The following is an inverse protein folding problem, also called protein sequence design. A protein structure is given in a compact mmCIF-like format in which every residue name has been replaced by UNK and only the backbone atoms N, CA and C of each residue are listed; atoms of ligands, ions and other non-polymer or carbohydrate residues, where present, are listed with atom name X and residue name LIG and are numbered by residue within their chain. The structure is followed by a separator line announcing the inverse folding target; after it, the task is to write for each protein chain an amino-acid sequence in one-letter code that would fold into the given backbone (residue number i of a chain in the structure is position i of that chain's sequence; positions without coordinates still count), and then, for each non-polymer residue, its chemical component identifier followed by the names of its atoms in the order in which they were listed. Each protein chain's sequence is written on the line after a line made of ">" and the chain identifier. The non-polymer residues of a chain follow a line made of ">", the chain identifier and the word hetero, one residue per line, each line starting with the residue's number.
data_IF_422610391401
#
_entry.id   IF_422610391401
#
_cell.length_a   1.000
_cell.length_b   1.000
_cell.length_c   1.000
_cell.angle_alpha   90.00
_cell.angle_beta   90.00
_cell.angle_gamma   90.00
#
_symmetry.space_group_name_H-M   'P 1'
#
loop_
_entity.id
_entity.type
_entity.pdbx_description
1 polymer ?
#
# COMPACT_ATOMS: atom_id res chain seq x y z
N UNK A 1 -1.58 -2.02 20.07
CA UNK A 1 -2.75 -1.32 20.75
C UNK A 1 -3.41 -2.55 19.22
N UNK A 2 -4.36 -2.85 19.71
CA UNK A 2 -5.42 -4.32 19.01
C UNK A 2 -5.89 -3.55 17.85
N UNK A 3 -5.83 -2.32 17.21
CA UNK A 3 -6.28 -1.94 15.77
C UNK A 3 -5.14 -2.36 14.56
N UNK A 4 -3.60 -2.64 15.22
CA UNK A 4 -3.39 -2.74 14.10
C UNK A 4 -2.57 -4.39 13.78
N UNK A 5 -2.73 -5.09 12.84
CA UNK A 5 -2.17 -6.19 12.62
C UNK A 5 -1.10 -6.53 11.75
N UNK A 6 -0.18 -7.21 12.27
CA UNK A 6 0.88 -7.76 11.32
C UNK A 6 0.41 -8.83 10.83
N UNK A 7 0.27 -8.77 9.38
CA UNK A 7 0.20 -10.51 8.56
C UNK A 7 1.56 -10.94 8.50
N UNK A 8 1.89 -12.07 8.40
CA UNK A 8 2.45 -12.72 8.55
C UNK A 8 2.47 -14.27 7.79
N UNK A 9 2.79 -14.83 7.82
CA UNK A 9 2.53 -16.37 7.06
C UNK A 9 2.01 -17.35 7.94
N UNK A 10 2.42 -17.45 9.27
CA UNK A 10 1.77 -18.01 9.86
C UNK A 10 0.27 -17.57 10.54
N UNK A 11 -0.25 -16.37 10.61
CA UNK A 11 -0.91 -15.73 10.77
C UNK A 11 -2.41 -15.27 9.68
N UNK A 12 -1.85 -15.49 8.53
CA UNK A 12 -2.92 -14.99 6.76
C UNK A 12 -4.42 -15.95 7.16
N UNK A 13 -4.28 -17.18 7.55
CA UNK A 13 -5.37 -17.76 7.59
C UNK A 13 -6.26 -17.19 8.37
N UNK A 14 -5.56 -16.85 9.90
CA UNK A 14 -6.88 -16.01 10.81
C UNK A 14 -7.53 -15.45 10.45
N UNK A 15 -7.46 -14.49 9.47
CA UNK A 15 -7.66 -12.94 8.93
C UNK A 15 -8.24 -13.04 7.75
N UNK A 16 -8.15 -14.26 6.64
CA UNK A 16 -8.59 -14.04 5.52
C UNK A 16 -8.53 -15.59 5.25
N UNK A 17 -10.00 -16.30 4.44
CA UNK A 17 -10.12 -17.52 4.06
C UNK A 17 -9.97 -17.24 2.18
N UNK A 18 -9.04 -17.02 1.15
CA UNK A 18 -9.05 -17.56 0.32
C UNK A 18 -8.78 -19.23 -0.12
N UNK A 19 -9.26 -18.95 -1.23
CA UNK A 19 -9.42 -20.78 -2.42
C UNK A 19 -7.88 -21.65 -1.97
N UNK A 20 -8.15 -22.60 -1.88
CA UNK A 20 -7.16 -23.71 -1.65
C UNK A 20 -6.10 -23.32 -2.48
N UNK A 21 -6.62 -23.22 -4.66
CA UNK A 21 -5.53 -22.80 -5.51
C UNK A 21 -4.56 -21.74 -5.08
N UNK A 22 -5.20 -20.92 -5.01
CA UNK A 22 -3.98 -19.66 -4.49
C UNK A 22 -2.76 -19.99 -3.50
N UNK A 23 -3.37 -20.95 -2.45
CA UNK A 23 -1.67 -21.29 -1.50
C UNK A 23 -0.61 -22.32 -2.76
N UNK A 24 -1.49 -23.46 -3.70
CA UNK A 24 -1.38 -24.12 -4.67
C UNK A 24 0.19 -23.39 -4.93
N UNK A 25 -0.63 -22.41 -5.79
CA UNK A 25 -0.16 -21.89 -6.97
C UNK A 25 1.20 -21.20 -6.45
N UNK A 26 1.00 -20.63 -5.26
CA UNK A 26 2.27 -19.92 -4.50
C UNK A 26 2.79 -20.75 -4.11
N UNK A 27 2.73 -22.01 -3.28
CA UNK A 27 4.00 -23.20 -3.14
C UNK A 27 4.24 -23.62 -4.44
N UNK A 28 4.06 -23.66 -5.80
CA UNK A 28 4.75 -24.20 -6.82
C UNK A 28 5.45 -23.08 -7.52
N UNK A 29 5.50 -21.79 -6.99
CA UNK A 29 5.71 -20.62 -7.63
C UNK A 29 5.23 -20.11 -8.82
N UNK A 30 4.00 -20.43 -8.86
CA UNK A 30 3.25 -19.98 -10.36
C UNK A 30 2.46 -18.30 -9.92
N UNK A 31 2.43 -18.27 -8.68
CA UNK A 31 2.56 -16.71 -7.70
C UNK A 31 3.43 -16.12 -7.01
N UNK A 32 3.87 -14.91 -7.76
CA UNK A 32 5.10 -14.67 -6.44
C UNK A 32 4.13 -13.72 -5.45
N UNK A 33 5.02 -13.78 -4.80
CA UNK A 33 4.40 -12.89 -3.02
C UNK A 33 4.27 -11.72 -3.21
N UNK A 34 4.42 -10.86 -4.32
CA UNK A 34 3.69 -9.65 -4.76
C UNK A 34 2.23 -9.57 -5.04
N UNK A 35 2.12 -10.60 -5.92
CA UNK A 35 0.82 -11.26 -6.52
C UNK A 35 -0.12 -11.66 -5.66
N UNK A 36 0.43 -12.36 -5.16
CA UNK A 36 -0.22 -13.31 -3.52
C UNK A 36 -0.45 -11.68 -2.77
N UNK A 37 0.04 -10.89 -2.10
CA UNK A 37 -0.27 -9.34 -1.35
C UNK A 37 -1.20 -8.96 -2.20
N UNK A 38 -1.38 -8.85 -3.56
CA UNK A 38 -2.23 -8.00 -3.94
C UNK A 38 -3.95 -8.70 -3.81
N UNK A 39 -3.82 -10.23 -4.01
CA UNK A 39 -5.39 -10.73 -3.80
C UNK A 39 -5.73 -10.76 -2.16
N UNK A 40 -4.58 -10.91 -1.61
CA UNK A 40 -4.33 -10.77 0.04
C UNK A 40 -5.37 -9.60 0.33
N UNK A 41 -4.66 -8.16 -0.23
CA UNK A 41 -5.40 -6.89 0.21
C UNK A 41 -6.64 -6.41 -0.16
N UNK A 42 -7.27 -7.48 -1.45
CA UNK A 42 -8.44 -6.84 -2.00
C UNK A 42 -9.27 -7.59 -1.16
N UNK A 43 -8.94 -9.41 -0.75
CA UNK A 43 -9.93 -10.01 -0.15
C UNK A 43 -10.01 -9.48 1.07
N UNK A 44 -9.12 -9.15 1.93
CA UNK A 44 -9.54 -8.53 3.32
C UNK A 44 -10.07 -7.10 3.56
N UNK A 45 -10.04 -6.30 2.56
CA UNK A 45 -10.40 -4.92 2.44
C UNK A 45 -11.98 -5.38 2.05
N UNK A 46 -12.58 -6.47 1.26
CA UNK A 46 -13.84 -6.91 0.75
C UNK A 46 -14.65 -7.23 2.23
N UNK A 47 -13.33 -8.17 2.71
CA UNK A 47 -14.19 -8.99 3.87
C UNK A 47 -14.15 -8.65 4.95
N UNK A 48 -13.33 -7.41 5.46
CA UNK A 48 -13.24 -6.75 7.25
C UNK A 48 -13.47 -5.54 6.87
N UNK A 49 -13.33 -4.54 6.03
CA UNK A 49 -12.89 -3.45 5.81
C UNK A 49 -11.75 -2.78 6.09
N UNK A 50 -11.33 -1.92 6.72
CA UNK A 50 -10.41 -1.12 7.02
C UNK A 50 -8.99 -0.73 6.20
N UNK A 51 -7.87 -0.41 6.83
CA UNK A 51 -6.81 -0.35 5.89
C UNK A 51 -5.78 -1.43 5.29
N UNK A 52 -5.14 -1.42 4.43
CA UNK A 52 -4.06 -2.06 4.14
C UNK A 52 -2.88 -1.01 4.36
N UNK A 53 -1.80 -1.49 4.29
CA UNK A 53 -0.70 -0.85 4.27
C UNK A 53 0.43 -1.77 4.26
N UNK A 54 1.31 -1.48 3.29
CA UNK A 54 2.70 -2.32 3.14
C UNK A 54 3.66 -2.06 4.12
N UNK A 55 4.34 -3.06 4.49
CA UNK A 55 5.17 -2.75 5.08
C UNK A 55 6.45 -2.09 5.14
N UNK A 56 6.43 -1.44 3.68
CA UNK A 56 7.17 -0.46 3.31
C UNK A 56 6.83 1.16 3.65
N UNK A 57 5.87 0.94 4.48
CA UNK A 57 5.72 2.57 4.54
C UNK A 57 5.66 2.78 6.18
N UNK A 58 6.55 4.03 6.17
CA UNK A 58 6.57 4.54 7.31
C UNK A 58 5.67 6.38 8.05
N UNK A 59 5.04 6.12 9.03
CA UNK A 59 3.99 6.67 9.12
C UNK A 59 4.30 7.48 10.31
N UNK A 60 4.71 8.70 10.23
CA UNK A 60 5.20 9.63 11.29
C UNK A 60 4.25 10.36 12.13
N UNK A 61 2.88 10.27 11.96
CA UNK A 61 2.20 10.58 12.64
C UNK A 61 0.35 9.92 12.35
N UNK A 62 -0.59 10.68 12.76
CA UNK A 62 -1.49 9.83 13.14
C UNK A 62 -2.14 9.79 11.69
N UNK A 63 -3.26 8.93 10.89
CA UNK A 63 -3.63 9.17 9.89
C UNK A 63 -4.69 9.14 10.39
N UNK A 64 -5.59 10.25 9.61
CA UNK A 64 -6.84 10.80 9.72
C UNK A 64 -7.38 10.24 8.59
N UNK A 65 -7.96 9.34 7.73
CA UNK A 65 -8.65 8.73 6.79
C UNK A 65 -10.23 9.37 7.22
N UNK A 66 -10.93 10.09 6.70
CA UNK A 66 -12.13 11.09 6.53
C UNK A 66 -12.80 9.28 6.61
N UNK A 67 -14.05 9.20 6.93
CA UNK A 67 -14.62 7.89 7.30
C UNK A 67 -14.98 7.24 5.80
N UNK A 68 -14.18 6.58 5.18
CA UNK A 68 -14.72 6.25 3.91
C UNK A 68 -16.19 5.53 3.81
N UNK A 69 -16.85 6.46 3.32
CA UNK A 69 -18.32 6.10 3.20
C UNK A 69 -17.89 4.89 2.18
N UNK A 70 -16.97 4.61 1.02
CA UNK A 70 -16.65 3.49 0.31
C UNK A 70 -15.16 3.65 0.10
N UNK A 71 -14.20 4.78 -0.35
CA UNK A 71 -12.64 4.13 -0.93
C UNK A 71 -11.85 5.17 -0.46
N UNK A 72 -10.74 4.62 0.02
CA UNK A 72 -9.23 6.02 0.30
C UNK A 72 -8.37 5.15 -0.08
N UNK A 73 -7.28 5.77 -0.55
CA UNK A 73 -6.06 5.90 -1.22
C UNK A 73 -5.03 6.83 -1.02
N UNK A 74 -3.82 6.88 -1.78
CA UNK A 74 -2.98 7.91 -1.20
C UNK A 74 -3.59 8.46 -2.86
N UNK A 75 -3.78 10.02 -3.28
CA UNK A 75 -3.52 10.24 -4.18
C UNK A 75 -1.92 11.58 -4.45
N UNK A 76 -1.44 11.49 -5.85
CA UNK A 76 -0.58 12.12 -5.66
C UNK A 76 -0.61 13.22 -6.90
N UNK A 77 -0.07 14.67 -6.96
CA UNK A 77 0.10 15.28 -8.22
C UNK A 77 1.27 15.06 -8.79
N UNK A 78 1.29 14.41 -9.67
CA UNK A 78 2.55 14.60 -10.32
C UNK A 78 2.61 15.42 -12.38
N UNK A 79 3.28 15.51 -13.00
CA UNK A 79 2.90 16.08 -13.89
C UNK A 79 2.91 14.80 -15.11
N UNK A 80 2.97 13.66 -15.06
CA UNK A 80 3.27 12.83 -15.93
C UNK A 80 2.26 11.68 -15.54
N UNK A 81 1.37 10.94 -16.60
CA UNK A 81 0.37 10.15 -16.47
C UNK A 81 1.63 8.54 -17.12
N UNK A 82 2.23 8.74 -16.47
CA UNK A 82 2.57 7.39 -17.08
C UNK A 82 2.63 6.04 -16.99
N UNK A 83 1.69 6.03 -15.55
CA UNK A 83 1.04 4.99 -14.77
C UNK A 83 -0.32 4.38 -15.29
N UNK A 84 -0.38 2.96 -15.52
CA UNK A 84 -1.74 2.59 -15.28
C UNK A 84 -3.24 3.59 -14.49
N UNK A 85 -2.56 3.90 -12.79
CA UNK A 85 -3.42 4.18 -12.23
C UNK A 85 -3.70 5.70 -12.45
N UNK A 86 -2.67 6.70 -13.51
CA UNK A 86 -2.71 7.58 -13.17
C UNK A 86 -2.33 8.58 -12.09
N UNK A 87 -1.36 7.99 -11.04
CA UNK A 87 -1.36 8.31 -9.70
C UNK A 87 -2.91 8.83 -9.15
N UNK A 88 -4.27 7.99 -9.26
CA UNK A 88 -5.39 8.37 -8.34
C UNK A 88 -5.59 7.35 -7.71
N UNK A 89 -4.74 6.55 -7.34
CA UNK A 89 -4.27 5.58 -6.33
C UNK A 89 -3.26 5.28 -6.23
N UNK A 90 -3.07 4.35 -4.87
CA UNK A 90 -1.47 3.65 -4.68
C UNK A 90 -1.70 1.95 -4.23
N UNK A 91 -1.77 1.23 -4.65
CA UNK A 91 -2.39 -0.07 -3.70
C UNK A 91 -1.43 -0.80 -2.62
N UNK A 92 -0.34 0.10 -2.67
CA UNK A 92 0.41 0.01 -1.37
C UNK A 92 -0.44 0.52 0.04
N UNK A 93 -1.55 1.52 -0.19
CA UNK A 93 -2.05 2.29 0.89
C UNK A 93 -3.30 2.17 0.29
N UNK A 94 -4.53 1.02 0.77
CA UNK A 94 -5.90 1.26 0.60
C UNK A 94 -6.93 1.01 1.64
N UNK A 95 -7.92 1.41 1.71
CA UNK A 95 -9.05 1.78 2.74
C UNK A 95 -10.20 1.59 2.09
N UNK A 96 -10.85 0.36 2.80
CA UNK A 96 -12.58 0.04 2.25
C UNK A 96 -13.08 0.27 3.47
N UNK A 97 -14.52 0.26 3.05
CA UNK A 97 -15.69 -0.49 4.11
C UNK A 97 -15.97 -1.96 3.47
N UNK A 98 -16.23 -2.73 5.08
CA UNK A 98 -16.48 -3.74 4.56
C UNK A 98 -17.85 -4.14 3.74
N UNK A 99 -17.39 -4.93 2.51
CA UNK A 99 -18.40 -5.82 1.86
C UNK A 99 -18.86 -4.38 0.74
N UNK A 100 -17.87 -4.03 0.26
CA UNK A 100 -17.87 -2.95 -0.49
C UNK A 100 -17.71 -3.38 -1.96
N UNK A 101 -19.01 -3.10 -2.72
CA UNK A 101 -18.73 -4.18 -3.52
C UNK A 101 -18.51 -3.30 -4.89
N UNK A 102 -17.19 -2.63 -5.07
CA UNK A 102 -16.33 -2.84 -6.10
C UNK A 102 -15.36 -3.20 -5.36
N UNK A 103 -14.93 -3.65 -4.33
CA UNK A 103 -13.83 -4.78 -4.14
C UNK A 103 -14.38 -5.88 -3.95
N UNK A 104 -15.62 -6.11 -3.87
CA UNK A 104 -16.37 -7.47 -3.84
C UNK A 104 -16.15 -8.11 -5.91
N UNK A 105 -16.52 -6.66 -6.58
CA UNK A 105 -16.17 -6.99 -8.02
C UNK A 105 -14.70 -7.54 -8.20
N UNK A 106 -13.80 -6.39 -7.59
CA UNK A 106 -12.42 -6.37 -7.79
C UNK A 106 -11.73 -7.95 -7.49
N UNK A 107 -12.19 -8.23 -6.49
CA UNK A 107 -11.87 -9.82 -5.78
C UNK A 107 -12.62 -10.82 -6.61
N UNK A 108 -13.78 -11.09 -7.24
CA UNK A 108 -14.08 -11.54 -7.97
C UNK A 108 -13.54 -12.01 -9.51
N UNK A 109 -13.20 -10.60 -10.27
CA UNK A 109 -12.65 -10.51 -11.26
C UNK A 109 -10.94 -11.60 -11.09
N UNK A 110 -10.23 -11.19 -10.17
CA UNK A 110 -8.60 -11.30 -9.77
C UNK A 110 -8.98 -12.78 -9.64
N UNK A 111 -10.16 -13.38 -8.48
CA UNK A 111 -9.78 -15.11 -8.28
C UNK A 111 -10.18 -15.67 -9.45
N UNK A 112 -11.77 -15.08 -10.18
CA UNK A 112 -11.76 -16.00 -11.98
C UNK A 112 -10.63 -15.72 -12.47
N UNK A 113 -10.05 -14.93 -12.72
CA UNK A 113 -8.35 -14.79 -13.71
C UNK A 113 -7.45 -15.80 -13.16
N UNK A 114 -7.50 -15.88 -11.96
CA UNK A 114 -6.59 -16.94 -11.44
C UNK A 114 -6.82 -18.37 -11.19
N UNK A 115 -8.19 -18.52 -11.60
CA UNK A 115 -8.87 -19.86 -12.07
C UNK A 115 -8.66 -20.54 -13.22
N UNK A 116 -8.79 -19.51 -14.26
CA UNK A 116 -8.91 -19.43 -15.38
C UNK A 116 -7.05 -19.59 -16.09
N UNK A 117 -6.62 -18.94 -15.57
CA UNK A 117 -5.20 -18.60 -16.25
C UNK A 117 -4.09 -18.99 -15.33
N UNK A 118 -3.11 -19.77 -16.19
CA UNK A 118 -2.15 -20.19 -14.88
C UNK A 118 -0.83 -18.97 -14.93
N UNK A 119 -1.05 -18.18 -15.89
CA UNK A 119 0.36 -16.91 -15.71
C UNK A 119 -0.25 -15.33 -15.10
N UNK A 120 0.69 -14.76 -14.62
CA UNK A 120 -0.01 -13.67 -14.77
C UNK A 120 0.27 -12.63 -15.91
N UNK A 121 -0.90 -12.09 -16.79
CA UNK A 121 -0.29 -11.04 -17.63
C UNK A 121 0.46 -10.06 -17.29
N UNK A 122 0.41 -9.23 -16.24
CA UNK A 122 1.14 -8.20 -16.15
C UNK A 122 1.47 -8.34 -14.90
N UNK A 123 2.52 -7.69 -14.38
CA UNK A 123 3.17 -7.22 -12.83
C UNK A 123 2.02 -6.52 -12.34
N UNK A 124 1.56 -5.61 -12.87
CA UNK A 124 0.40 -4.53 -12.30
C UNK A 124 -0.83 -4.90 -12.46
N UNK A 125 -1.23 -6.17 -12.97
CA UNK A 125 -2.83 -6.60 -12.91
C UNK A 125 -3.17 -5.77 -12.14
N UNK A 126 -3.15 -6.00 -10.82
CA UNK A 126 -3.73 -5.17 -9.93
C UNK A 126 -4.70 -4.09 -10.17
N UNK A 127 -3.59 -2.69 -11.07
CA UNK A 127 -4.08 -1.39 -11.25
C UNK A 127 -4.40 -1.36 -12.61
N UNK A 128 -4.54 -2.54 -13.67
CA UNK A 128 -5.58 -2.64 -14.82
C UNK A 128 -6.87 -2.98 -14.06
N UNK A 129 -6.92 -3.46 -13.07
CA UNK A 129 -8.11 -4.23 -12.54
C UNK A 129 -8.80 -2.47 -12.01
N UNK A 130 -8.09 -2.40 -11.37
CA UNK A 130 -8.99 -1.15 -10.31
C UNK A 130 -9.20 0.17 -11.87
N UNK A 131 -8.63 0.06 -12.36
CA UNK A 131 -8.93 0.86 -14.04
C UNK A 131 -10.02 0.52 -14.34
N UNK A 132 -10.02 -0.70 -14.99
CA UNK A 132 -11.65 -1.33 -15.36
C UNK A 132 -12.61 -1.03 -14.14
N UNK A 133 -12.81 -0.84 -13.07
CA UNK A 133 -13.77 -0.37 -12.32
C UNK A 133 -14.00 0.91 -12.46
N UNK A 134 -12.95 1.63 -12.04
CA UNK A 134 -12.82 2.91 -12.07
C UNK A 134 -13.81 3.73 -13.70
N UNK A 135 -13.85 3.09 -15.19
CA UNK A 135 -13.78 3.27 -15.97
C UNK A 135 -15.55 2.86 -15.97
N UNK A 136 -15.98 1.97 -15.25
CA UNK A 136 -16.95 0.91 -15.47
C UNK A 136 -18.26 1.41 -14.19
N UNK A 137 -18.30 1.88 -12.94
CA UNK A 137 -18.59 2.00 -11.77
C UNK A 137 -18.42 3.51 -11.51
N UNK A 138 -19.65 4.08 -11.47
CA UNK A 138 -20.01 5.25 -11.49
C UNK A 138 -19.59 6.13 -10.08
N UNK A 139 -19.72 5.15 -8.95
CA UNK A 139 -19.68 5.31 -7.54
C UNK A 139 -18.25 5.14 -7.32
N UNK A 140 -17.50 4.16 -7.70
CA UNK A 140 -15.99 4.24 -7.86
C UNK A 140 -14.91 5.34 -8.09
N UNK A 141 -15.66 5.24 -9.69
CA UNK A 141 -15.06 6.93 -10.32
C UNK A 141 -15.32 7.70 -9.11
N UNK A 142 -16.42 8.33 -8.34
CA UNK A 142 -16.61 9.45 -7.70
C UNK A 142 -15.65 9.36 -6.71
N UNK A 143 -15.61 8.35 -5.99
CA UNK A 143 -15.13 8.38 -4.84
C UNK A 143 -13.48 8.60 -4.89
N UNK A 144 -12.41 7.87 -6.38
CA UNK A 144 -11.46 8.42 -6.04
C UNK A 144 -11.47 9.67 -6.71
N UNK A 145 -11.85 9.98 -7.50
CA UNK A 145 -12.37 11.80 -8.07
C UNK A 145 -11.85 13.01 -7.24
N UNK A 146 -12.95 12.48 -5.93
CA UNK A 146 -13.31 13.93 -4.95
C UNK A 146 -12.00 13.22 -4.01
N UNK A 147 -11.11 12.45 -3.49
CA UNK A 147 -10.27 11.86 -2.87
C UNK A 147 -8.77 13.13 -3.42
N UNK A 148 -8.79 13.99 -1.65
CA UNK A 148 -7.76 14.81 -1.85
C UNK A 148 -6.78 14.33 -2.12
N UNK A 149 -5.88 15.36 -2.89
CA UNK A 149 -4.33 15.02 -3.14
C UNK A 149 -3.31 15.21 -1.46
N UNK A 150 -3.19 14.19 -1.52
CA UNK A 150 -2.21 13.81 0.00
C UNK A 150 -0.90 13.25 0.00
N UNK A 151 -0.10 13.36 1.15
CA UNK A 151 1.70 12.97 0.95
C UNK A 151 2.26 13.43 -0.32
N UNK A 152 2.33 14.86 -0.79
CA UNK A 152 3.18 15.36 -1.92
C UNK A 152 4.47 15.20 -2.14
N UNK A 153 5.27 14.55 -0.51
CA UNK A 153 6.70 14.40 -0.35
C UNK A 153 6.45 12.79 -0.12
N UNK A 154 5.91 12.07 -0.93
CA UNK A 154 5.69 10.57 -0.26
C UNK A 154 6.74 9.68 -0.46
N UNK A 155 8.07 10.20 -1.86
CA UNK A 155 8.86 9.36 -1.99
C UNK A 155 10.14 10.03 -1.70
N UNK A 156 10.36 11.32 -1.49
CA UNK A 156 11.02 12.14 -0.38
C UNK A 156 12.35 11.38 0.53
N UNK A 157 11.89 11.05 0.98
CA UNK A 157 12.60 10.32 2.19
C UNK A 157 13.70 9.43 1.47
N UNK A 158 13.57 8.81 0.17
CA UNK A 158 14.09 7.89 -0.29
C UNK A 158 15.62 8.13 -0.81
N UNK A 159 15.76 9.58 -1.04
CA UNK A 159 16.91 10.53 -1.22
C UNK A 159 17.84 10.91 0.22
N UNK A 160 16.97 10.73 1.09
CA UNK A 160 17.21 11.55 2.05
C UNK A 160 17.76 10.38 3.79
N UNK A 161 17.18 9.23 3.12
CA UNK A 161 17.30 8.20 4.09
C UNK A 161 19.17 8.16 4.61
N UNK A 162 20.01 7.84 3.72
CA UNK A 162 21.39 7.99 4.26
C UNK A 162 22.49 9.42 4.38
N UNK A 163 20.92 10.19 3.99
CA UNK A 163 21.89 11.79 4.21
C UNK A 163 22.21 11.98 6.07
N UNK A 164 22.96 12.69 6.52
CA UNK A 164 22.94 13.27 7.65
C UNK A 164 21.96 13.80 8.10
N UNK A 165 21.49 13.39 9.09
CA UNK A 165 19.83 13.92 9.66
C UNK A 165 19.68 15.29 10.33
N UNK A 166 19.06 16.19 9.54
CA UNK A 166 18.65 17.59 9.48
C UNK A 166 17.31 17.66 10.24
N UNK A 167 16.87 18.36 11.25
CA UNK A 167 16.23 17.95 12.11
C UNK A 167 14.79 19.17 11.42
N UNK A 168 15.56 20.03 11.08
CA UNK A 168 14.73 21.31 10.75
C UNK A 168 13.82 20.84 8.84
N UNK A 169 14.76 20.55 7.93
CA UNK A 169 14.32 19.81 7.09
C UNK A 169 12.88 18.61 6.86
N UNK A 170 13.38 17.84 8.14
CA UNK A 170 12.89 16.75 7.99
C UNK A 170 11.31 16.88 8.60
N UNK A 171 11.44 17.83 9.84
CA UNK A 171 9.91 18.57 10.59
C UNK A 171 9.08 19.14 9.12
N UNK A 172 9.74 20.07 8.29
CA UNK A 172 8.72 20.73 7.34
C UNK A 172 8.66 19.93 6.50
N UNK A 173 9.33 18.42 6.32
CA UNK A 173 8.95 17.35 4.90
C UNK A 173 7.35 16.84 5.61
N UNK A 174 7.47 16.52 7.45
CA UNK A 174 6.15 15.97 7.83
C UNK A 174 5.42 17.05 8.29
N UNK A 175 5.62 18.57 8.25
CA UNK A 175 4.14 19.35 8.17
C UNK A 175 3.24 19.03 6.74
N UNK A 176 3.77 18.15 5.53
CA UNK A 176 2.67 18.55 4.94
C UNK A 176 2.70 17.12 4.49
N UNK A 177 3.19 15.84 5.00
CA UNK A 177 3.15 14.53 4.39
C UNK A 177 3.27 13.78 5.67
N UNK A 178 2.54 12.99 5.88
CA UNK A 178 2.45 11.92 7.10
C UNK A 178 2.99 10.43 6.41
N UNK A 179 2.65 9.97 5.39
CA UNK A 179 3.09 8.90 4.89
C UNK A 179 3.89 8.74 4.02
N UNK A 180 5.17 7.99 4.08
CA UNK A 180 6.06 7.82 3.13
C UNK A 180 6.28 6.28 2.80
N UNK A 181 6.36 6.82 1.63
CA UNK A 181 7.11 5.19 0.69
C UNK A 181 8.47 4.87 0.57
N UNK A 182 8.94 3.85 1.86
CA UNK A 182 10.15 3.87 1.22
C UNK A 182 10.50 2.60 0.58
N UNK A 183 12.11 1.70 0.19
CA UNK A 183 11.46 0.68 -0.56
C UNK A 183 12.99 -0.33 0.38
N UNK A 184 12.50 -1.79 0.66
CA UNK A 184 13.49 -2.41 0.82
C UNK A 184 14.66 -3.21 0.27
N UNK A 185 14.91 -2.79 -1.24
CA UNK A 185 15.81 -2.57 -2.02
C UNK A 185 17.07 -2.25 -1.67
N UNK A 186 16.80 -0.88 -1.11
CA UNK A 186 17.89 0.00 -1.24
C UNK A 186 18.54 -0.35 0.15
N UNK A 187 19.45 -0.17 0.26
CA UNK A 187 20.84 -0.14 1.63
C UNK A 187 20.66 1.04 2.05
N UNK A 188 20.37 1.29 3.50
CA UNK A 188 20.47 2.24 4.56
C UNK A 188 21.33 1.86 5.47
N UNK A 189 22.29 2.93 6.31
CA UNK A 189 23.05 2.86 6.73
C UNK A 189 22.37 4.01 7.94
N UNK A 190 23.21 3.55 9.13
CA UNK A 190 23.07 4.10 10.17
C UNK A 190 23.27 5.51 10.65
N UNK A 191 24.76 5.76 9.76
CA UNK A 191 25.53 6.60 10.08
C UNK A 191 26.53 6.77 8.83
N UNK A 192 27.07 7.86 7.91
CA UNK A 192 27.66 8.61 7.07
C UNK A 192 28.81 9.72 7.45
N UNK A 193 30.21 9.45 7.22
CA UNK A 193 30.96 10.54 7.28
C UNK A 193 31.13 10.81 9.44
N UNK A 194 30.63 9.95 9.89
CA UNK A 194 30.75 9.74 11.56
C UNK A 194 29.33 10.58 11.60
N UNK A 195 28.04 11.16 11.06
CA UNK A 195 27.18 11.62 11.68
C UNK A 195 26.02 10.55 11.43
N UNK A 196 24.90 11.00 12.41
CA UNK A 196 23.74 9.97 12.32
C UNK A 196 23.04 10.69 10.79
N UNK A 197 22.77 9.15 10.19
CA UNK A 197 21.62 9.69 9.32
C UNK A 197 20.38 9.94 9.04
N UNK A 198 19.66 10.10 8.38
CA UNK A 198 17.96 10.20 8.88
C UNK A 198 17.35 8.81 9.21
N UNK A 199 17.91 7.29 8.56
CA UNK A 199 17.91 5.97 8.50
C UNK A 199 17.98 5.91 10.01
N UNK A 200 19.33 6.13 10.36
CA UNK A 200 20.09 5.91 11.89
C UNK A 200 19.07 6.82 13.05
N UNK A 201 18.88 7.79 12.63
CA UNK A 201 17.40 8.64 14.00
C UNK A 201 16.21 7.91 13.79
N UNK A 202 15.57 7.23 12.74
CA UNK A 202 14.45 7.01 12.25
C UNK A 202 14.31 5.55 13.26
N UNK A 203 15.86 4.82 12.96
CA UNK A 203 15.67 3.50 13.58
C UNK A 203 15.47 3.35 15.56
N UNK A 204 16.65 4.23 15.34
CA UNK A 204 16.73 4.70 17.19
C UNK A 204 15.41 5.51 18.06
N UNK A 205 14.75 5.96 17.01
CA UNK A 205 13.47 6.89 17.42
C UNK A 205 12.40 5.39 17.51
N UNK A 206 12.21 4.77 16.57
CA UNK A 206 10.83 3.85 16.31
C UNK A 206 11.16 2.40 16.52
N UNK A 207 12.44 1.86 16.27
CA UNK A 207 12.66 0.06 16.72
C UNK A 207 13.54 0.11 17.82
N UNK A 208 13.94 1.01 18.84
CA UNK A 208 15.03 0.92 19.82
C UNK A 208 14.40 1.78 20.99
N UNK A 209 13.51 2.38 20.80
CA UNK A 209 12.57 2.45 22.13
C UNK A 209 12.13 0.85 22.82
N UNK A 210 12.38 0.08 23.21
CA UNK A 210 12.49 -0.56 24.68
C UNK A 210 10.80 -0.11 25.72
#
# INVERSE_FOLDING_TARGET
>A
SDLVHLLTKDNIASHVTLPNYIYDRLNRGELSYTHFSDILRICLLFDKGGIWMDSTLLITDSISIPAPDYFHSIKIVTGSNTTISAYRWATFFLASTHGNPAFGTIQSIFLKYLQEYNKMIDYLLIDYIFDLIYRKNDSFRRSVDTMPYTSPYLHQLLSEMNQPYDAEKFDRIKQETTVFKLNHRLSYYETADGKETLYGYLKNKFLNTK
#
